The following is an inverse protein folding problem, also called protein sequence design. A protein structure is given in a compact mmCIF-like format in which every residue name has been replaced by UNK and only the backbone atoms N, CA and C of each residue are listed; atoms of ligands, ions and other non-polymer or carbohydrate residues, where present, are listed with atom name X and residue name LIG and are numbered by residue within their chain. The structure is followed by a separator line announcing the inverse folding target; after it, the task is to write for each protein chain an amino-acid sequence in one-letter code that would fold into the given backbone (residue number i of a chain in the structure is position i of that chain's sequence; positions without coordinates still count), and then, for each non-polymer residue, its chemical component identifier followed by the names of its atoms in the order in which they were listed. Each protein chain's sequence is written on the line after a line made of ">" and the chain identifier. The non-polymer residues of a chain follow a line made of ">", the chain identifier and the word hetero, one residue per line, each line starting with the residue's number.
data_IF_545247916010
#
_entry.id   IF_545247916010
#
_cell.length_a   1.000
_cell.length_b   1.000
_cell.length_c   1.000
_cell.angle_alpha   90.00
_cell.angle_beta   90.00
_cell.angle_gamma   90.00
#
_symmetry.space_group_name_H-M   'P 1'
#
loop_
_entity.id
_entity.type
_entity.pdbx_description
1 polymer ?
#
# COMPACT_ATOMS: atom_id res chain seq x y z
N UNK A 1 17.76 -5.23 -0.38
CA UNK A 1 17.26 -4.39 -1.92
C UNK A 1 15.36 -4.32 -1.24
N UNK A 2 15.01 -2.91 -1.42
CA UNK A 2 13.73 -2.54 -1.27
C UNK A 2 12.82 -3.43 -2.65
N UNK A 3 12.37 -4.13 -2.20
CA UNK A 3 11.10 -5.07 -2.99
C UNK A 3 10.37 -3.69 -3.62
N UNK A 4 10.53 -3.11 -4.85
CA UNK A 4 9.76 -2.36 -5.46
C UNK A 4 8.46 -1.90 -5.74
N UNK A 5 7.87 -2.96 -5.21
CA UNK A 5 6.45 -3.32 -6.16
C UNK A 5 5.36 -2.53 -5.58
N UNK A 6 5.42 -1.88 -4.04
CA UNK A 6 4.53 -1.01 -3.42
C UNK A 6 5.14 -0.03 -3.18
N UNK A 7 5.20 1.32 -3.72
CA UNK A 7 5.97 2.02 -3.56
C UNK A 7 5.43 3.45 -2.61
N UNK A 8 3.93 2.88 -2.55
CA UNK A 8 3.45 4.66 -2.04
C UNK A 8 3.05 3.45 -0.65
N UNK A 9 2.53 4.85 -0.19
CA UNK A 9 1.79 4.12 1.74
C UNK A 9 0.52 5.50 1.53
N UNK A 10 -0.28 4.73 2.18
CA UNK A 10 -1.27 5.51 2.17
C UNK A 10 -2.45 4.64 3.44
N UNK A 11 -3.29 5.88 4.36
CA UNK A 11 -4.14 5.78 5.32
C UNK A 11 -5.05 5.76 4.71
N UNK A 12 -5.93 4.75 4.83
CA UNK A 12 -7.82 4.42 3.79
C UNK A 12 -8.20 5.51 4.95
N UNK A 13 -9.56 5.81 4.31
CA UNK A 13 -10.56 6.60 5.05
C UNK A 13 -10.97 5.69 6.00
N UNK A 14 -10.84 6.72 7.53
CA UNK A 14 -11.14 5.98 8.68
C UNK A 14 -10.35 5.23 9.22
N UNK A 15 -8.91 4.66 8.86
CA UNK A 15 -8.03 3.62 9.04
C UNK A 15 -6.91 4.72 10.07
N UNK A 16 -6.32 4.07 10.85
CA UNK A 16 -5.21 4.20 11.67
C UNK A 16 -4.40 3.66 10.85
N UNK A 17 -3.87 2.82 10.46
CA UNK A 17 -3.23 1.51 9.78
C UNK A 17 -2.41 2.33 8.34
N UNK A 18 -1.57 2.25 8.26
CA UNK A 18 -0.50 2.71 7.56
C UNK A 18 -0.23 1.38 6.28
N UNK A 19 -1.21 1.49 5.27
CA UNK A 19 -0.89 0.43 4.06
C UNK A 19 0.03 0.79 3.04
N UNK A 20 0.90 -0.31 2.33
CA UNK A 20 1.34 -0.27 1.34
C UNK A 20 0.57 -0.51 0.13
N UNK A 21 1.06 0.59 -0.88
CA UNK A 21 0.28 0.27 -2.35
C UNK A 21 1.09 0.75 -3.24
N UNK A 22 0.32 0.57 -4.68
CA UNK A 22 0.93 0.10 -5.84
C UNK A 22 -0.62 0.91 -6.88
N UNK A 23 0.50 1.57 -8.23
CA UNK A 23 -0.97 1.90 -8.98
C UNK A 23 -0.79 0.76 -9.80
N UNK A 24 -2.36 0.50 -10.14
CA UNK A 24 -2.28 -0.61 -11.63
C UNK A 24 -2.23 0.51 -12.77
N UNK A 25 -1.23 -0.77 -13.22
CA UNK A 25 -1.05 -0.26 -14.87
C UNK A 25 -2.28 0.34 -15.77
N UNK A 26 -3.13 -0.78 -15.41
CA UNK A 26 -3.98 -0.51 -16.66
C UNK A 26 -5.20 0.54 -16.51
N UNK A 27 -5.98 0.29 -15.00
CA UNK A 27 -6.72 0.89 -14.33
C UNK A 27 -6.82 2.58 -14.09
N UNK A 28 -5.28 2.56 -14.09
CA UNK A 28 -4.90 3.89 -13.03
C UNK A 28 -4.96 4.35 -11.58
N UNK A 29 -6.13 2.76 -11.47
CA UNK A 29 -6.29 2.81 -9.56
C UNK A 29 -5.37 2.66 -8.76
N UNK A 30 -5.69 2.21 -7.64
CA UNK A 30 -4.75 1.81 -6.62
C UNK A 30 -4.98 0.87 -5.85
N UNK A 31 -4.09 -0.31 -5.68
CA UNK A 31 -4.30 -1.28 -4.42
C UNK A 31 -3.32 -1.48 -3.39
N UNK A 32 -3.77 -1.70 -2.90
CA UNK A 32 -2.45 -1.95 -0.95
C UNK A 32 -2.11 -3.26 -1.26
N UNK A 33 -0.93 -3.31 -0.73
CA UNK A 33 -0.01 -4.97 -0.84
C UNK A 33 -1.07 -6.01 -0.05
N UNK A 34 -1.97 -5.37 0.48
CA UNK A 34 -3.21 -6.69 1.00
C UNK A 34 -4.52 -6.60 0.54
N UNK A 35 -4.01 -6.27 -0.86
CA UNK A 35 -5.15 -6.84 -2.17
C UNK A 35 -6.33 -5.81 -1.97
N UNK A 36 -6.69 -4.73 -1.22
CA UNK A 36 -7.80 -4.11 -0.94
C UNK A 36 -7.41 -2.92 -2.04
N UNK A 37 -8.31 -3.42 -2.89
CA UNK A 37 -8.98 -2.17 -3.73
C UNK A 37 -9.19 -0.56 -3.24
N UNK A 38 -8.56 0.59 -3.67
CA UNK A 38 -8.92 1.65 -3.27
C UNK A 38 -9.44 2.33 -4.23
N UNK A 39 -10.59 2.95 -3.92
CA UNK A 39 -11.65 4.06 -4.18
C UNK A 39 -11.13 4.82 -4.73
N UNK A 40 -10.83 5.24 -5.47
CA UNK A 40 -9.86 6.54 -6.63
C UNK A 40 -10.86 8.19 -5.94
N UNK A 41 -12.51 7.58 -5.67
CA UNK A 41 -12.88 8.94 -4.83
C UNK A 41 -13.03 8.75 -3.45
N UNK A 42 -12.59 7.73 -2.64
CA UNK A 42 -12.40 7.95 -1.47
C UNK A 42 -11.26 8.78 -0.64
N UNK A 43 -11.80 9.65 0.71
CA UNK A 43 -10.69 10.22 1.12
C UNK A 43 -9.65 10.05 1.98
N UNK A 44 -8.86 9.27 1.23
CA UNK A 44 -7.77 8.34 1.81
C UNK A 44 -6.33 9.77 1.65
N UNK A 45 -5.44 9.11 3.06
CA UNK A 45 -4.51 10.11 2.89
C UNK A 45 -3.47 9.27 2.55
N UNK A 46 -2.62 10.16 1.57
CA UNK A 46 -1.64 9.30 0.79
C UNK A 46 -0.67 9.98 1.43
N UNK A 47 1.00 8.76 1.43
CA UNK A 47 2.00 9.59 2.55
C UNK A 47 3.29 9.35 1.63
N UNK A 48 4.36 10.15 1.91
CA UNK A 48 5.49 9.80 1.50
C UNK A 48 5.76 8.55 1.40
N UNK A 49 7.03 7.84 0.92
CA UNK A 49 7.28 6.42 1.26
C UNK A 49 8.28 6.40 1.90
N UNK A 50 8.42 7.10 2.97
CA UNK A 50 9.37 6.62 4.01
C UNK A 50 8.56 6.25 5.45
N UNK A 51 7.40 6.75 5.82
CA UNK A 51 6.62 6.13 6.97
C UNK A 51 6.65 4.22 6.83
N UNK A 52 6.43 3.77 8.21
CA UNK A 52 6.47 2.54 8.21
C UNK A 52 5.03 2.16 7.89
N UNK A 53 5.21 0.77 7.25
CA UNK A 53 3.86 0.25 7.15
C UNK A 53 3.15 -0.61 8.32
N UNK A 54 2.08 0.14 8.93
CA UNK A 54 1.52 -0.45 10.26
C UNK A 54 0.60 -1.41 9.76
N UNK A 55 -0.11 -1.78 8.89
CA UNK A 55 -0.78 -2.84 8.30
C UNK A 55 -0.01 -4.42 8.31
N UNK A 56 -0.83 -4.99 9.35
CA UNK A 56 0.18 -6.57 9.68
C UNK A 56 -0.05 -7.40 8.24
N UNK A 57 -1.58 -7.20 7.26
CA UNK A 57 -1.39 -7.74 6.59
C UNK A 57 -0.36 -7.22 5.13
N UNK A 58 -0.64 -6.03 4.76
CA UNK A 58 0.68 -5.54 4.13
C UNK A 58 1.61 -5.74 4.79
N UNK A 59 2.73 -5.64 5.79
CA UNK A 59 3.51 -6.23 6.00
C UNK A 59 4.03 -7.38 6.11
N UNK A 60 3.27 -8.58 5.98
CA UNK A 60 3.24 -10.09 6.23
C UNK A 60 3.76 -10.18 3.96
N UNK A 61 3.05 -9.64 3.39
CA UNK A 61 3.46 -9.53 2.17
C UNK A 61 4.30 -8.94 1.46
N UNK A 62 4.97 -8.21 1.68
CA UNK A 62 6.29 -7.40 1.72
C UNK A 62 7.75 -8.01 1.90
N UNK A 63 7.29 -8.47 3.24
CA UNK A 63 8.06 -9.61 3.98
C UNK A 63 8.72 -10.67 3.09
N UNK A 64 7.75 -11.13 2.03
CA UNK A 64 7.27 -12.49 1.42
C UNK A 64 8.51 -11.84 -0.21
N UNK A 65 7.62 -11.16 -0.53
CA UNK A 65 8.03 -10.09 -1.16
C UNK A 65 9.73 -10.31 -1.43
N UNK A 66 10.17 -9.90 -0.34
CA UNK A 66 11.46 -9.02 0.11
C UNK A 66 12.48 -10.23 -0.28
N UNK A 67 12.13 -12.01 0.10
CA UNK A 67 12.85 -12.96 0.08
C UNK A 67 12.67 -13.45 -0.94
N UNK A 68 11.87 -13.35 -2.25
CA UNK A 68 11.78 -13.83 -3.27
C UNK A 68 12.66 -13.52 -4.20
#
# INVERSE_FOLDING_TARGET
>A
MQNTAHPLRVRLYGGRAVHAAHKLPISGGHETACEYFIDARASNHWLDNDPPVTCARCEKVLKREAVR
#
